data_IF_754703816893
#
_entry.id   IF_754703816893
#
_cell.length_a   1.000
_cell.length_b   1.000
_cell.length_c   1.000
_cell.angle_alpha   90.00
_cell.angle_beta   90.00
_cell.angle_gamma   90.00
#
_symmetry.space_group_name_H-M   'P 1'
#
loop_
_entity.id
_entity.type
_entity.pdbx_description
1 polymer ?
#
# COMPACT_ATOMS: atom_id res chain seq x y z
N UNK A 1 -22.14 12.83 -6.31
CA UNK A 1 -22.30 11.65 -7.12
C UNK A 1 -22.64 12.14 -8.64
N UNK A 2 -21.57 12.78 -8.80
CA UNK A 2 -21.43 13.38 -9.83
C UNK A 2 -21.39 12.28 -11.54
N UNK A 3 -22.37 12.39 -12.61
CA UNK A 3 -22.01 12.00 -13.68
C UNK A 3 -21.25 11.91 -14.61
N UNK A 4 -20.19 12.60 -14.46
CA UNK A 4 -19.33 13.15 -15.48
C UNK A 4 -17.95 12.28 -15.64
N UNK A 5 -18.10 11.76 -16.66
CA UNK A 5 -16.52 11.31 -16.67
C UNK A 5 -15.25 12.02 -16.37
N UNK A 6 -14.79 11.17 -15.84
CA UNK A 6 -13.28 11.48 -15.12
C UNK A 6 -12.68 11.58 -16.32
N UNK A 7 -12.33 13.30 -16.41
CA UNK A 7 -11.17 13.26 -17.48
C UNK A 7 -10.08 13.72 -16.92
N UNK A 8 -9.44 12.56 -16.25
CA UNK A 8 -8.34 12.81 -15.73
C UNK A 8 -7.35 11.12 -16.39
N UNK A 9 -6.70 11.35 -16.16
CA UNK A 9 -5.38 10.23 -16.93
C UNK A 9 -4.49 9.94 -16.00
N UNK A 10 -4.06 8.60 -16.10
CA UNK A 10 -3.39 8.13 -15.33
C UNK A 10 -1.86 8.95 -15.32
N UNK A 11 -1.57 9.79 -16.37
CA UNK A 11 -0.37 10.48 -16.16
C UNK A 11 -0.66 12.21 -14.88
N UNK A 12 -2.24 12.54 -15.48
CA UNK A 12 -2.28 13.43 -14.95
C UNK A 12 -2.54 13.06 -13.22
N UNK A 13 -2.74 12.02 -12.28
CA UNK A 13 -2.89 11.67 -11.07
C UNK A 13 -1.50 11.45 -10.67
N UNK A 14 -0.51 11.10 -11.70
CA UNK A 14 0.81 10.87 -10.90
C UNK A 14 1.18 12.82 -11.22
N UNK A 15 1.15 13.04 -11.98
CA UNK A 15 1.87 14.40 -11.93
C UNK A 15 1.17 15.64 -10.94
N UNK A 16 -0.40 15.17 -10.69
CA UNK A 16 -0.77 15.54 -9.54
C UNK A 16 -0.20 15.56 -8.16
N UNK A 17 0.24 14.50 -7.67
CA UNK A 17 0.47 14.07 -6.85
C UNK A 17 2.22 14.45 -6.27
N UNK A 18 3.00 14.56 -7.61
CA UNK A 18 4.11 15.49 -7.51
C UNK A 18 4.15 16.78 -7.39
N UNK A 19 2.96 16.93 -7.69
CA UNK A 19 3.02 18.54 -7.14
C UNK A 19 2.76 18.47 -6.17
N UNK A 20 1.63 17.87 -5.67
CA UNK A 20 1.31 18.35 -3.83
C UNK A 20 2.54 17.92 -3.51
N UNK A 21 3.08 16.84 -3.53
CA UNK A 21 5.14 16.50 -3.37
C UNK A 21 5.75 17.75 -3.13
N UNK A 22 5.37 18.21 -4.09
CA UNK A 22 6.40 19.91 -4.27
C UNK A 22 6.31 20.74 -3.27
N UNK A 23 5.08 20.94 -2.69
CA UNK A 23 4.51 21.91 -1.84
C UNK A 23 5.51 21.44 -0.89
N UNK A 24 6.05 20.40 0.06
CA UNK A 24 6.63 20.34 0.95
C UNK A 24 8.03 20.68 0.76
N UNK A 25 8.81 21.09 1.19
CA UNK A 25 10.10 22.26 1.15
C UNK A 25 10.96 21.10 1.24
N UNK A 26 11.05 20.34 2.10
CA UNK A 26 11.90 18.96 2.44
C UNK A 26 11.91 18.43 1.12
N UNK A 27 10.89 18.62 0.34
CA UNK A 27 10.96 16.66 -0.79
C UNK A 27 12.38 17.60 -1.87
N UNK A 28 12.67 16.61 -2.33
CA UNK A 28 13.65 16.24 -3.33
C UNK A 28 13.29 16.33 -4.67
N UNK A 29 12.83 14.56 -4.88
CA UNK A 29 12.69 14.34 -6.04
C UNK A 29 11.73 13.00 -5.52
N UNK A 30 10.92 12.24 -7.06
CA UNK A 30 10.51 10.96 -6.04
C UNK A 30 11.16 9.72 -6.11
N UNK A 31 11.19 8.99 -4.66
CA UNK A 31 12.32 8.14 -4.91
C UNK A 31 12.05 6.77 -5.80
N UNK A 32 11.27 6.63 -7.21
CA UNK A 32 11.01 5.76 -7.81
C UNK A 32 10.10 6.89 -8.84
N UNK A 33 9.99 5.98 -9.95
CA UNK A 33 8.60 6.62 -10.90
C UNK A 33 7.35 5.60 -10.68
N UNK A 34 6.74 7.00 -10.49
CA UNK A 34 5.70 6.67 -9.61
C UNK A 34 4.55 5.65 -10.82
N UNK A 35 4.04 4.44 -10.34
CA UNK A 35 3.10 3.59 -11.04
C UNK A 35 1.62 4.11 -11.04
N UNK A 36 1.06 4.29 -11.77
CA UNK A 36 -0.55 4.81 -11.81
C UNK A 36 -1.00 4.33 -13.06
N UNK A 37 -1.77 3.26 -12.54
CA UNK A 37 -2.28 2.12 -13.42
C UNK A 37 -3.85 1.74 -13.34
N UNK A 38 -4.82 2.22 -14.77
CA UNK A 38 -6.09 1.83 -14.20
C UNK A 38 -6.37 0.55 -15.16
N UNK A 39 -7.21 0.11 -14.77
CA UNK A 39 -7.87 -1.42 -14.99
C UNK A 39 -6.69 -2.34 -15.40
N UNK A 40 -6.43 -2.66 -16.67
CA UNK A 40 -5.88 -3.44 -17.30
C UNK A 40 -3.97 -3.05 -16.81
N UNK A 41 -3.94 -1.50 -17.17
CA UNK A 41 -2.61 -1.05 -16.78
C UNK A 41 -1.93 -1.31 -15.21
N UNK A 42 -3.05 -1.28 -14.03
CA UNK A 42 -2.80 -1.45 -12.89
C UNK A 42 -2.24 -3.26 -12.84
N UNK A 43 -2.95 -4.10 -13.86
CA UNK A 43 -1.97 -5.31 -13.65
C UNK A 43 -0.83 -5.92 -14.00
N UNK A 44 0.22 -4.72 -14.44
CA UNK A 44 1.37 -4.79 -14.91
C UNK A 44 2.30 -3.99 -13.64
N UNK A 45 3.14 -5.30 -12.77
CA UNK A 45 3.76 -4.30 -11.26
C UNK A 45 4.37 -3.41 -11.59
N UNK A 46 5.21 -3.40 -13.14
CA UNK A 46 6.31 -1.20 -12.89
C UNK A 46 5.43 -1.08 -14.36
N UNK A 47 4.32 -0.62 -13.98
CA UNK A 47 3.98 -0.30 -14.92
C UNK A 47 4.20 1.42 -15.26
N UNK A 48 4.64 1.95 -15.72
CA UNK A 48 5.08 3.57 -16.28
C UNK A 48 3.86 3.85 -17.30
N UNK A 49 2.75 4.89 -16.80
CA UNK A 49 2.12 6.14 -17.53
C UNK A 49 3.32 6.88 -18.09
N UNK A 50 3.04 6.85 -19.82
CA UNK A 50 3.73 8.16 -20.45
C UNK A 50 2.63 8.69 -21.27
N UNK A 51 2.98 9.43 -21.67
CA UNK A 51 1.61 10.54 -22.71
C UNK A 51 1.12 9.47 -23.58
N UNK A 52 1.82 8.83 -24.55
CA UNK A 52 1.72 7.87 -25.48
C UNK A 52 0.74 6.41 -24.64
N UNK A 53 1.16 6.00 -23.43
CA UNK A 53 0.74 4.32 -23.20
C UNK A 53 -1.07 4.99 -22.31
N UNK A 54 -0.66 6.62 -22.02
CA UNK A 54 -1.80 6.85 -20.57
C UNK A 54 -3.52 6.98 -21.06
N UNK A 55 -3.91 6.62 -20.18
CA UNK A 55 -5.75 5.91 -20.01
C UNK A 55 -6.10 6.97 -19.62
N UNK A 56 -7.55 7.63 -19.87
CA UNK A 56 -8.42 7.56 -19.10
C UNK A 56 -8.85 6.75 -17.74
N UNK A 57 -8.83 7.29 -16.44
CA UNK A 57 -9.79 7.17 -15.02
C UNK A 57 -10.99 6.76 -15.60
N UNK A 58 -11.63 5.20 -15.27
CA UNK A 58 -13.05 5.03 -15.91
C UNK A 58 -13.63 4.62 -14.07
N UNK A 59 -14.85 5.11 -13.82
CA UNK A 59 -14.98 4.91 -12.56
C UNK A 59 -15.53 3.30 -12.56
N UNK A 60 -15.92 2.15 -13.37
CA UNK A 60 -16.13 1.34 -13.47
C UNK A 60 -14.25 0.29 -13.33
N UNK A 61 -13.17 0.71 -13.11
CA UNK A 61 -12.27 0.09 -13.12
C UNK A 61 -11.51 0.63 -11.70
N UNK A 62 -11.04 0.05 -11.04
CA UNK A 62 -9.86 0.10 -9.98
C UNK A 62 -8.59 0.39 -10.62
N UNK A 63 -8.18 1.45 -9.82
CA UNK A 63 -7.06 2.51 -9.91
C UNK A 63 -5.97 2.24 -8.91
N UNK A 64 -4.57 1.27 -9.39
CA UNK A 64 -4.03 0.88 -8.20
C UNK A 64 -2.65 2.17 -8.71
N UNK A 65 -2.05 3.23 -7.18
CA UNK A 65 -1.21 4.23 -7.12
C UNK A 65 -0.46 3.78 -6.44
N UNK A 66 0.93 3.60 -6.97
CA UNK A 66 2.19 3.28 -6.10
C UNK A 66 3.20 4.32 -6.35
N UNK A 67 3.86 5.10 -5.07
CA UNK A 67 4.34 6.52 -5.37
C UNK A 67 5.39 6.68 -3.93
N UNK A 68 6.49 7.18 -4.52
CA UNK A 68 7.24 7.43 -3.45
C UNK A 68 8.08 8.64 -3.25
N UNK A 69 8.21 9.54 -2.32
CA UNK A 69 8.89 10.50 -2.46
C UNK A 69 10.44 10.63 -2.11
N UNK A 70 11.62 11.20 -1.92
CA UNK A 70 12.85 10.97 -1.17
C UNK A 70 12.59 12.76 -0.78
N UNK A 71 13.05 13.01 1.04
CA UNK A 71 13.02 13.73 1.54
C UNK A 71 14.34 14.49 2.19
N UNK A 72 14.77 14.98 2.43
CA UNK A 72 16.19 15.25 3.68
C UNK A 72 15.91 14.29 4.34
N UNK A 73 14.85 13.57 4.90
CA UNK A 73 14.74 12.71 6.27
C UNK A 73 14.77 11.67 5.98
N UNK A 74 14.22 11.39 5.29
CA UNK A 74 13.64 9.77 4.39
C UNK A 74 13.53 9.54 3.05
N UNK A 75 13.12 8.45 2.70
CA UNK A 75 12.50 7.70 1.69
C UNK A 75 11.20 7.26 1.94
N UNK A 76 10.21 7.37 1.00
CA UNK A 76 8.87 6.84 1.16
C UNK A 76 8.42 6.32 -0.07
N UNK A 77 7.66 5.13 0.50
CA UNK A 77 7.15 3.90 -0.75
C UNK A 77 5.27 3.88 -0.30
N UNK A 78 4.55 4.31 -1.29
CA UNK A 78 2.97 3.74 -0.61
C UNK A 78 2.38 3.31 -1.73
N UNK A 79 2.04 2.18 -1.80
CA UNK A 79 0.90 2.02 -2.72
C UNK A 79 -0.67 1.77 -2.15
N UNK A 80 -1.59 2.38 -2.86
CA UNK A 80 -3.12 2.15 -3.08
C UNK A 80 -4.05 1.55 -3.58
N UNK A 81 -4.47 0.82 -3.52
CA UNK A 81 -5.78 0.24 -4.93
C UNK A 81 -6.96 0.91 -4.49
N UNK A 82 -7.35 2.04 -5.05
CA UNK A 82 -8.52 2.72 -4.89
C UNK A 82 -9.92 2.65 -6.07
N UNK A 83 -11.27 2.68 -5.86
CA UNK A 83 -11.96 2.98 -6.37
C UNK A 83 -13.27 4.29 -6.67
N UNK A 84 -13.76 4.11 -7.80
CA UNK A 84 -14.90 5.36 -7.60
C UNK A 84 -15.78 5.05 -7.93
N UNK A 85 -16.24 3.97 -7.90
CA UNK A 85 -17.65 3.05 -8.06
C UNK A 85 -17.41 2.11 -7.33
N UNK A 86 -18.74 1.71 -6.91
CA UNK A 86 -19.06 0.26 -6.35
C UNK A 86 -18.68 -1.36 -7.35
N UNK A 87 -17.52 -2.08 -6.71
CA UNK A 87 -16.95 -2.89 -7.46
C UNK A 87 -17.65 -4.42 -6.99
N UNK A 88 -17.81 -5.36 -8.13
CA UNK A 88 -18.12 -6.52 -7.46
C UNK A 88 -17.29 -7.87 -6.76
N UNK A 89 -18.46 -8.72 -6.40
CA UNK A 89 -17.69 -8.88 -4.99
C UNK A 89 -17.04 -9.88 -5.26
N UNK A 90 -15.82 -10.31 -6.76
CA UNK A 90 -14.87 -11.07 -7.15
C UNK A 90 -13.57 -10.16 -6.47
N UNK A 91 -13.63 -8.82 -7.22
CA UNK A 91 -12.27 -8.23 -6.55
C UNK A 91 -12.38 -7.36 -5.44
N UNK A 92 -13.58 -7.17 -4.59
CA UNK A 92 -13.53 -7.13 -3.59
C UNK A 92 -13.31 -8.07 -2.43
N UNK A 93 -13.13 -9.66 -2.74
CA UNK A 93 -12.77 -10.58 -1.91
C UNK A 93 -11.34 -10.67 -2.33
N UNK A 94 -10.81 -10.23 -3.67
CA UNK A 94 -9.30 -10.35 -3.61
C UNK A 94 -8.90 -9.60 -2.85
N UNK A 95 -9.37 -8.12 -3.02
CA UNK A 95 -8.72 -7.43 -2.29
C UNK A 95 -8.72 -7.57 -0.72
N UNK A 96 -10.01 -8.08 -0.12
CA UNK A 96 -9.74 -8.07 1.10
C UNK A 96 -8.70 -9.44 1.66
N UNK A 97 -8.56 -9.92 0.49
CA UNK A 97 -7.28 -11.33 0.99
C UNK A 97 -6.10 -10.84 0.74
N UNK A 98 -5.75 -9.82 -0.09
CA UNK A 98 -4.70 -8.97 -0.03
C UNK A 98 -4.28 -8.04 1.41
N UNK A 99 -5.49 -7.50 1.60
CA UNK A 99 -5.62 -6.83 2.82
C UNK A 99 -5.50 -7.55 4.30
N UNK A 100 -5.65 -8.77 4.24
CA UNK A 100 -5.34 -9.58 5.66
C UNK A 100 -4.18 -10.47 5.35
N UNK A 101 -3.54 -10.57 4.23
CA UNK A 101 -2.26 -10.51 3.92
C UNK A 101 -1.06 -9.74 4.65
N UNK A 102 -1.50 -8.13 4.25
CA UNK A 102 -0.82 -7.06 4.83
C UNK A 102 -1.25 -6.87 6.59
N UNK A 103 -2.44 -7.17 6.91
CA UNK A 103 -2.66 -6.82 8.19
C UNK A 103 -1.49 -7.90 9.30
N UNK A 104 -1.44 -9.59 8.42
CA UNK A 104 -0.64 -10.37 9.01
C UNK A 104 0.61 -10.41 9.20
N UNK A 105 1.03 -9.74 8.02
CA UNK A 105 2.52 -8.93 7.95
C UNK A 105 3.06 -8.04 9.33
N UNK A 106 1.85 -6.48 9.37
CA UNK A 106 1.71 -6.19 10.37
C UNK A 106 1.57 -6.40 11.81
N UNK A 107 1.27 -7.52 12.06
CA UNK A 107 0.81 -7.94 13.42
C UNK A 107 1.79 -9.28 13.53
N UNK A 108 3.01 -9.93 12.72
CA UNK A 108 3.87 -10.98 12.57
C UNK A 108 4.33 -11.06 14.24
N UNK A 109 3.85 -12.02 14.91
CA UNK A 109 5.20 -12.34 16.33
C UNK A 109 6.32 -12.19 15.63
N UNK A 110 7.27 -11.26 15.73
CA UNK A 110 9.15 -11.51 15.24
C UNK A 110 9.49 -12.36 16.38
N UNK A 111 9.17 -12.78 17.60
CA UNK A 111 9.80 -13.95 18.57
C UNK A 111 10.28 -15.18 17.66
N UNK A 112 8.77 -15.55 17.18
CA UNK A 112 8.33 -16.50 16.45
C UNK A 112 9.03 -16.86 14.53
N UNK A 113 8.13 -15.60 14.31
CA UNK A 113 8.70 -15.43 12.86
C UNK A 113 9.85 -14.45 12.65
N UNK A 114 11.07 -14.63 12.44
CA UNK A 114 11.75 -13.20 12.47
C UNK A 114 12.75 -13.27 11.02
N UNK A 115 12.43 -13.99 10.18
CA UNK A 115 12.96 -13.94 8.52
C UNK A 115 12.32 -12.73 7.47
N UNK A 116 12.34 -13.10 6.63
CA UNK A 116 11.80 -12.18 5.67
C UNK A 116 10.85 -13.48 4.95
N UNK A 117 11.94 -14.92 4.96
CA UNK A 117 10.87 -15.82 4.05
C UNK A 117 9.61 -16.67 5.20
N UNK A 118 10.02 -16.23 6.78
CA UNK A 118 8.98 -16.92 7.43
C UNK A 118 7.49 -15.88 7.48
N UNK A 119 7.59 -14.24 7.31
CA UNK A 119 7.09 -13.27 7.15
C UNK A 119 6.21 -13.18 5.94
N UNK A 120 7.14 -13.24 4.78
CA UNK A 120 6.64 -13.62 3.25
C UNK A 120 5.13 -14.53 3.29
N UNK A 121 5.18 -16.02 3.76
CA UNK A 121 4.41 -17.20 4.07
C UNK A 121 3.32 -16.75 5.19
N UNK A 122 2.90 -15.84 5.65
CA UNK A 122 2.13 -15.21 6.25
C UNK A 122 1.49 -14.00 5.71
N UNK A 123 1.34 -13.21 5.06
CA UNK A 123 1.07 -12.55 3.49
C UNK A 123 0.52 -13.44 2.79
N UNK A 124 1.00 -14.72 2.20
CA UNK A 124 0.18 -15.02 1.21
C UNK A 124 -0.61 -16.21 1.23
N UNK A 125 -0.53 -16.34 2.45
CA UNK A 125 -1.71 -17.76 3.07
C UNK A 125 -3.26 -17.82 2.83
N UNK A 126 -3.52 -16.47 2.40
CA UNK A 126 -4.89 -15.61 2.05
C UNK A 126 -5.42 -16.03 0.35
N UNK A 127 -4.14 -15.43 -0.30
CA UNK A 127 -4.63 -15.77 -1.83
C UNK A 127 -4.36 -17.37 -1.70
N UNK A 128 -3.60 -17.66 -1.52
CA UNK A 128 -3.12 -19.07 -1.61
C UNK A 128 -3.99 -20.24 -1.36
N UNK A 129 -4.92 -19.82 -0.14
CA UNK A 129 -6.07 -20.60 -0.15
C UNK A 129 -7.15 -20.76 -1.01
N UNK A 130 -7.28 -19.64 -2.25
CA UNK A 130 -7.84 -19.08 -3.37
C UNK A 130 -6.93 -19.72 -4.71
N UNK A 131 -5.90 -20.52 -4.42
CA UNK A 131 -4.97 -20.69 -5.51
C UNK A 131 -4.80 -19.52 -6.38
N UNK A 132 -4.10 -18.46 -5.75
CA UNK A 132 -4.26 -17.04 -6.30
C UNK A 132 -2.41 -16.76 -5.39
N UNK A 133 -1.99 -16.09 -6.48
CA UNK A 133 -0.05 -15.50 -5.65
C UNK A 133 -0.05 -14.36 -6.27
N UNK A 134 1.18 -14.11 -5.95
CA UNK A 134 1.82 -12.98 -6.44
C UNK A 134 3.12 -13.11 -7.14
N UNK A 135 4.10 -12.61 -8.11
CA UNK A 135 5.39 -13.01 -8.25
C UNK A 135 6.33 -12.01 -7.48
N UNK A 136 6.70 -10.97 -7.04
CA UNK A 136 7.59 -9.85 -6.37
C UNK A 136 7.03 -10.79 -4.64
N UNK A 137 7.77 -9.96 -4.06
CA UNK A 137 8.63 -9.75 -2.72
C UNK A 137 7.34 -9.15 -2.06
N UNK A 138 7.13 -10.06 -0.89
CA UNK A 138 6.13 -9.48 -0.16
C UNK A 138 6.35 -8.13 0.21
N UNK A 139 7.89 -7.29 0.27
CA UNK A 139 8.37 -6.19 0.93
C UNK A 139 10.22 -6.54 1.24
N UNK A 140 10.62 -5.11 1.12
CA UNK A 140 12.05 -4.88 0.68
C UNK A 140 12.36 -3.69 2.39
N UNK A 141 13.87 -4.01 1.97
CA UNK A 141 14.55 -2.91 2.75
C UNK A 141 14.03 -1.72 2.10
N UNK A 142 14.40 -0.30 3.08
CA UNK A 142 14.26 1.23 2.70
C UNK A 142 15.00 1.72 3.28
N UNK A 143 16.16 2.65 2.85
CA UNK A 143 17.37 3.13 2.81
C UNK A 143 16.60 4.19 3.57
N UNK A 144 17.42 4.98 4.37
CA UNK A 144 17.46 6.34 5.16
C UNK A 144 17.93 7.24 4.32
N UNK A 145 17.37 7.87 3.41
CA UNK A 145 17.97 8.79 2.09
C UNK A 145 18.96 8.32 1.46
N UNK A 146 18.89 7.15 1.19
CA UNK A 146 19.14 6.01 -0.14
C UNK A 146 18.20 5.27 -0.94
N UNK A 147 18.39 4.48 -1.42
CA UNK A 147 17.54 3.77 -2.33
C UNK A 147 16.15 3.21 -1.72
N UNK A 148 15.12 3.28 -2.45
CA UNK A 148 14.07 2.73 -2.02
C UNK A 148 13.97 1.16 -1.47
N UNK A 149 14.97 0.63 -2.72
CA UNK A 149 15.13 -0.75 -2.53
C UNK A 149 16.83 -1.08 -1.83
N UNK A 150 16.49 -1.34 -0.49
CA UNK A 150 17.87 -1.27 0.23
C UNK A 150 18.51 -2.33 1.30
N UNK A 151 18.88 -3.57 0.80
CA UNK A 151 19.23 -4.62 1.82
C UNK A 151 20.27 -4.28 3.30
N UNK A 152 20.10 -5.65 3.67
CA UNK A 152 19.76 -6.71 3.42
C UNK A 152 18.72 -7.43 3.63
N UNK A 153 17.46 -6.77 4.74
CA UNK A 153 16.83 -7.53 4.70
C UNK A 153 15.69 -6.78 3.98
N UNK A 154 14.83 -8.07 3.52
CA UNK A 154 13.60 -8.16 2.80
C UNK A 154 12.13 -9.23 3.18
N UNK A 155 11.45 -8.98 2.60
CA UNK A 155 10.17 -9.89 3.18
C UNK A 155 9.77 -10.72 1.72
N UNK A 156 10.35 -11.95 1.36
CA UNK A 156 10.44 -12.27 0.58
C UNK A 156 11.05 -14.12 0.75
N UNK A 157 10.47 -15.07 0.00
CA UNK A 157 10.60 -16.05 -0.09
C UNK A 157 12.02 -17.21 0.17
N UNK A 158 12.74 -16.17 -0.63
CA UNK A 158 14.05 -16.50 -0.19
C UNK A 158 15.06 -15.68 0.87
N UNK A 159 14.41 -14.74 1.65
CA UNK A 159 14.83 -14.02 2.39
C UNK A 159 14.99 -14.53 4.25
N UNK A 160 16.29 -14.90 4.05
CA UNK A 160 17.02 -15.40 5.49
C UNK A 160 17.11 -14.39 6.33
N UNK A 161 17.66 -13.54 5.95
CA UNK A 161 18.11 -12.12 6.94
C UNK A 161 17.39 -12.15 8.49
N UNK A 162 17.65 -12.20 9.22
CA UNK A 162 16.96 -12.45 10.50
C UNK A 162 16.45 -10.17 10.91
N UNK A 163 15.12 -9.95 11.12
CA UNK A 163 14.75 -8.82 11.22
C UNK A 163 14.70 -8.31 12.79
N UNK A 164 15.81 -7.35 12.49
CA UNK A 164 16.37 -6.55 13.68
C UNK A 164 15.69 -5.17 14.11
N UNK A 165 15.27 -4.49 15.37
CA UNK A 165 15.19 -3.31 15.56
C UNK A 165 15.54 -2.27 14.56
N UNK A 166 15.11 -1.48 14.56
CA UNK A 166 15.23 -0.44 13.79
C UNK A 166 15.48 -0.23 12.30
N UNK A 167 15.02 -1.51 11.73
CA UNK A 167 15.06 -1.96 10.40
C UNK A 167 13.70 -1.39 10.19
N UNK A 168 13.89 -0.99 8.84
CA UNK A 168 12.64 -0.33 7.51
C UNK A 168 12.30 -1.32 6.40
N UNK A 169 11.03 -1.50 6.07
CA UNK A 169 10.59 -2.68 5.38
C UNK A 169 9.34 -1.91 5.12
N UNK A 170 9.35 -2.70 3.33
CA UNK A 170 8.15 -2.34 2.72
C UNK A 170 6.83 -3.50 3.12
N UNK A 171 5.92 -3.22 3.44
CA UNK A 171 4.65 -4.42 3.74
C UNK A 171 3.53 -4.71 2.58
N UNK A 172 3.84 -5.17 1.32
CA UNK A 172 3.12 -4.82 -0.05
C UNK A 172 2.47 -5.65 -0.48
N UNK A 173 2.19 -6.75 -0.12
CA UNK A 173 1.41 -7.81 -1.04
C UNK A 173 0.48 -7.02 -2.12
N UNK A 174 0.53 -8.35 -3.19
CA UNK A 174 -0.35 -7.92 -4.31
C UNK A 174 -1.46 -8.97 -5.04
N UNK A 175 -2.21 -8.84 -6.17
CA UNK A 175 -2.54 -9.78 -6.87
C UNK A 175 -3.08 -9.08 -8.09
N UNK A 176 -2.51 -9.57 -9.05
CA UNK A 176 -2.27 -8.95 -10.56
C UNK A 176 -3.45 -9.90 -11.69
N UNK A 177 -4.29 -9.79 -12.02
CA UNK A 177 -5.47 -10.31 -12.89
C UNK A 177 -4.57 -9.73 -14.27
N UNK A 178 -3.71 -10.51 -15.26
CA UNK A 178 -3.49 -10.32 -16.71
C UNK A 178 -4.68 -9.79 -17.10
N UNK A 179 -4.30 -8.25 -17.89
CA UNK A 179 -5.07 -7.77 -18.44
C UNK A 179 -6.25 -7.68 -17.96
N UNK A 180 -6.41 -7.27 -17.00
CA UNK A 180 -8.08 -7.13 -16.10
C UNK A 180 -7.71 -5.80 -15.27
N UNK A 181 -6.93 -6.36 -14.00
CA UNK A 181 -6.65 -5.15 -12.84
C UNK A 181 -5.14 -5.56 -12.00
N UNK A 182 -4.96 -4.95 -11.51
CA UNK A 182 -3.98 -5.18 -10.28
C UNK A 182 -4.69 -4.78 -8.98
N UNK A 183 -4.01 -5.21 -7.81
CA UNK A 183 -4.10 -4.64 -6.58
C UNK A 183 -3.31 -4.80 -5.82
N UNK A 184 -2.74 -3.65 -5.20
CA UNK A 184 -1.33 -3.87 -4.19
C UNK A 184 -1.64 -3.07 -2.66
N UNK A 185 -1.85 -3.15 -1.42
CA UNK A 185 -1.97 -2.66 -0.10
C UNK A 185 0.16 -2.17 0.01
N UNK A 186 0.23 -1.18 0.38
CA UNK A 186 1.74 -0.87 0.94
C UNK A 186 1.67 -0.33 1.84
N UNK A 187 2.52 -0.32 3.02
CA UNK A 187 2.75 0.41 4.17
C UNK A 187 4.03 0.28 3.82
N UNK A 188 5.14 1.43 4.64
CA UNK A 188 6.25 1.56 5.58
C UNK A 188 6.37 1.13 6.70
N UNK A 189 6.77 0.01 6.85
CA UNK A 189 6.41 -0.09 8.48
C UNK A 189 8.46 -0.40 9.46
N UNK A 190 8.29 0.31 10.62
CA UNK A 190 9.52 0.02 10.94
C UNK A 190 9.52 -1.17 12.48
N UNK A 191 10.72 -1.58 12.69
CA UNK A 191 10.94 -2.58 13.72
C UNK A 191 11.27 -1.73 15.15
N UNK A 192 10.16 -1.67 15.45
CA UNK A 192 10.54 -1.18 17.11
C UNK A 192 10.25 -2.44 18.47
N UNK A 193 10.61 -1.91 19.64
CA UNK A 193 11.11 -2.94 20.69
C UNK A 193 10.24 -2.41 21.93
N UNK A 194 9.31 -3.03 22.45
CA UNK A 194 9.14 -2.75 24.11
C UNK A 194 8.87 -4.00 24.75
N UNK A 195 9.76 -4.16 25.91
CA UNK A 195 9.95 -5.03 26.90
C UNK A 195 10.62 -6.42 26.47
N UNK A 196 11.60 -6.11 25.43
CA UNK A 196 12.48 -7.06 24.62
C UNK A 196 11.43 -7.59 23.58
N UNK A 197 10.35 -7.51 23.02
CA UNK A 197 9.66 -7.87 22.12
C UNK A 197 9.70 -6.97 20.80
N UNK A 198 9.90 -7.64 19.95
CA UNK A 198 9.93 -7.06 18.47
C UNK A 198 8.26 -6.80 17.63
N UNK A 199 8.31 -5.91 17.13
CA UNK A 199 6.65 -5.50 16.60
C UNK A 199 6.97 -4.34 15.33
N UNK A 200 6.45 -4.78 14.27
CA UNK A 200 6.59 -3.81 13.22
C UNK A 200 5.16 -2.56 13.86
N UNK A 201 5.73 -1.22 13.36
CA UNK A 201 5.05 -0.36 13.52
C UNK A 201 4.71 0.52 12.54
N UNK A 202 3.69 0.80 11.76
CA UNK A 202 3.51 1.62 11.05
C UNK A 202 4.16 3.32 10.56
N UNK A 203 4.41 3.32 9.76
CA UNK A 203 4.97 4.70 9.07
C UNK A 203 4.14 5.44 8.01
N UNK A 204 3.24 4.43 7.46
CA UNK A 204 2.93 5.26 6.21
C UNK A 204 1.30 5.55 7.15
N UNK A 205 1.11 6.75 6.62
CA UNK A 205 -0.43 7.20 7.39
C UNK A 205 -1.32 7.37 6.12
N UNK A 206 -1.64 6.43 5.54
CA UNK A 206 -2.50 6.41 4.11
C UNK A 206 -3.56 5.87 4.58
N UNK A 207 -5.20 6.61 4.49
CA UNK A 207 -5.93 5.73 4.73
C UNK A 207 -6.15 4.58 3.01
N UNK A 208 -7.03 3.17 3.97
CA UNK A 208 -7.17 1.97 3.26
C UNK A 208 -8.74 2.18 2.53
N UNK A 209 -8.94 1.54 1.40
CA UNK A 209 -10.11 2.00 0.60
C UNK A 209 -11.43 1.24 1.10
N UNK A 210 -11.86 1.52 1.97
CA UNK A 210 -12.83 0.87 2.63
C UNK A 210 -13.77 0.07 1.47
N UNK A 211 -14.57 0.90 0.36
CA UNK A 211 -15.56 0.56 -0.48
C UNK A 211 -14.97 -0.78 -1.17
N UNK A 212 -13.89 -1.54 -1.37
CA UNK A 212 -13.11 -2.55 -1.35
C UNK A 212 -12.92 -3.31 -0.56
N UNK A 213 -13.41 -3.26 0.67
CA UNK A 213 -13.03 -4.20 1.62
C UNK A 213 -14.50 -5.24 1.57
N UNK A 214 -14.74 -6.68 1.26
CA UNK A 214 -15.80 -7.28 2.03
C UNK A 214 -15.84 -8.17 3.42
N UNK A 215 -16.35 -6.94 4.09
CA UNK A 215 -16.21 -7.14 5.90
C UNK A 215 -16.54 -8.29 6.28
N UNK A 216 -17.41 -9.05 5.47
CA UNK A 216 -18.01 -10.45 6.23
C UNK A 216 -16.65 -11.70 6.37
N UNK A 217 -15.40 -11.17 5.21
CA UNK A 217 -14.10 -12.21 5.24
C UNK A 217 -12.99 -11.66 6.59
N UNK A 218 -13.64 -10.54 7.18
CA UNK A 218 -13.11 -10.27 8.00
C UNK A 218 -13.05 -10.89 9.32
N UNK A 219 -12.24 -11.22 10.24
CA UNK A 219 -12.18 -11.37 11.69
C UNK A 219 -12.28 -9.88 12.59
N UNK A 220 -12.78 -10.17 13.50
CA UNK A 220 -13.21 -9.41 14.52
C UNK A 220 -10.96 -8.42 14.71
N UNK A 221 -10.58 -9.22 15.03
CA UNK A 221 -9.02 -9.07 15.05
C UNK A 221 -8.76 -8.15 14.12
N UNK A 222 -9.11 -8.64 12.98
CA UNK A 222 -8.37 -8.02 11.58
C UNK A 222 -9.52 -6.66 11.86
N UNK A 223 -10.47 -6.59 12.03
CA UNK A 223 -11.25 -5.29 11.82
C UNK A 223 -10.94 -4.51 13.03
N UNK A 224 -10.53 -4.94 14.14
CA UNK A 224 -9.73 -3.88 15.26
C UNK A 224 -8.73 -3.49 14.73
N UNK A 225 -7.90 -3.78 14.17
CA UNK A 225 -6.71 -3.58 13.19
C UNK A 225 -6.61 -2.62 12.74
N UNK A 226 -7.62 -2.58 11.71
CA UNK A 226 -8.03 -1.78 10.74
C UNK A 226 -8.75 -0.08 11.02
N UNK A 227 -9.38 -0.62 12.09
CA UNK A 227 -9.72 0.67 12.51
C UNK A 227 -9.00 1.16 13.41
N UNK A 228 -8.23 0.83 14.52
CA UNK A 228 -7.12 1.38 14.84
C UNK A 228 -5.94 2.26 13.87
N UNK A 229 -6.03 1.37 12.93
CA UNK A 229 -4.77 1.66 11.62
C UNK A 229 -5.84 3.48 11.08
N UNK A 230 -6.86 3.13 10.99
CA UNK A 230 -7.56 4.46 10.53
C UNK A 230 -7.37 5.53 11.55
N UNK A 231 -8.09 5.24 12.60
CA UNK A 231 -8.00 6.16 13.71
C UNK A 231 -6.82 6.59 14.19
N UNK A 232 -5.64 6.02 13.96
CA UNK A 232 -3.94 6.71 14.00
C UNK A 232 -3.77 7.59 12.67
N UNK A 233 -4.06 7.33 11.76
CA UNK A 233 -4.44 7.93 10.17
C UNK A 233 -5.02 9.46 10.27
N UNK A 234 -6.22 9.04 10.77
CA UNK A 234 -6.70 10.34 11.17
C UNK A 234 -6.59 11.31 12.41
N UNK A 235 -6.15 10.82 13.25
CA UNK A 235 -5.74 11.68 14.40
C UNK A 235 -4.59 12.34 13.94
N UNK A 236 -3.43 11.52 13.17
CA UNK A 236 -2.25 11.98 12.69
C UNK A 236 -2.36 13.20 11.84
N UNK A 237 -3.02 12.94 10.67
CA UNK A 237 -3.24 13.55 9.84
C UNK A 237 -4.08 14.64 9.54
N UNK A 238 -5.03 14.88 10.56
CA UNK A 238 -6.28 15.76 10.34
C UNK A 238 -5.93 17.32 10.83
N UNK A 239 -4.62 17.52 11.94
CA UNK A 239 -4.51 18.63 11.85
C UNK A 239 -3.78 19.37 10.87
N UNK A 240 -3.26 19.06 9.70
CA UNK A 240 -3.08 19.44 8.80
C UNK A 240 -3.77 19.93 7.24
N UNK A 241 -4.87 19.37 7.93
CA UNK A 241 -6.06 18.98 6.82
C UNK A 241 -7.14 20.23 7.28
N UNK A 242 -7.83 21.00 5.91
CA UNK A 242 -9.07 22.08 6.07
C UNK A 242 -10.10 21.41 6.40
N UNK A 243 -11.22 22.02 6.76
CA UNK A 243 -12.56 21.36 7.25
C UNK A 243 -13.26 20.48 6.41
N UNK A 244 -12.69 20.81 4.86
CA UNK A 244 -13.49 19.80 3.94
C UNK A 244 -12.77 18.92 3.77
N UNK A 245 -11.28 18.54 3.82
CA UNK A 245 -10.84 17.92 3.79
C UNK A 245 -10.70 16.38 4.87
N UNK A 246 -11.25 17.20 6.45
CA UNK A 246 -11.13 16.55 7.45
C UNK A 246 -12.52 15.96 6.77
N UNK A 247 -13.70 15.91 6.54
CA UNK A 247 -14.74 15.64 6.53
C UNK A 247 -14.66 14.78 5.41
N UNK A 248 -14.03 14.75 4.78
CA UNK A 248 -14.32 13.89 3.53
C UNK A 248 -13.06 12.48 4.34
N UNK A 249 -11.87 12.76 4.92
CA UNK A 249 -10.99 11.85 5.59
C UNK A 249 -11.76 11.09 6.43
N UNK A 250 -12.54 11.65 7.16
CA UNK A 250 -13.53 11.02 8.24
C UNK A 250 -14.64 10.52 7.71
N UNK A 251 -15.08 10.55 5.85
CA UNK A 251 -15.84 9.70 5.59
C UNK A 251 -15.46 8.83 5.04
N UNK A 252 -13.69 8.68 4.51
CA UNK A 252 -13.24 7.75 3.87
C UNK A 252 -13.01 6.40 4.60
N UNK A 253 -12.75 6.67 5.96
CA UNK A 253 -12.05 5.66 6.73
C UNK A 253 -13.05 4.90 7.62
#
# INVERSE_FOLDING_TARGET
>A
KNKKKLNVTEVDAQNKLEKIRKMNPKYLFPSFNTIAGSGKNGAIVHYRATKDSTKFLKKKEIFLCDSGGQYKFGTTDVTRTICFSHQNKNIKNIFTNVLKGHIAVAETDLRKKNTGKLIDSEARKFLKKNNLDYNHGTGHGVGFFLNVHEGPQAISKFNTVKIKKGMILSNEPGYYKKNKYGIRIENLVYVSEINKKLFFKNLTLAPIEKDLINFKLLTDKEKNYLFNYHLEVYSKISPFLNRNEKKWLANFI
#
